data_IF_459137847766
#
_entry.id   IF_459137847766
#
_cell.length_a   1.000
_cell.length_b   1.000
_cell.length_c   1.000
_cell.angle_alpha   90.00
_cell.angle_beta   90.00
_cell.angle_gamma   90.00
#
_symmetry.space_group_name_H-M   'P 1'
#
loop_
_entity.id
_entity.type
_entity.pdbx_description
1 polymer ?
#
# COMPACT_ATOMS: atom_id res chain seq x y z
N UNK A 1 -12.80 -3.56 2.40
CA UNK A 1 -12.91 -2.33 1.29
C UNK A 1 -12.54 -4.26 0.08
N UNK A 2 -13.63 -4.06 -0.66
CA UNK A 2 -13.80 -5.25 -1.54
C UNK A 2 -12.43 -4.85 -2.54
N UNK A 3 -11.12 -6.05 -2.59
CA UNK A 3 -9.98 -6.33 -3.34
C UNK A 3 -10.53 -6.01 -4.88
N UNK A 4 -10.32 -5.11 -5.85
CA UNK A 4 -11.16 -5.37 -7.02
C UNK A 4 -9.87 -6.32 -7.51
N UNK A 5 -10.60 -7.40 -8.20
CA UNK A 5 -10.15 -8.16 -9.15
C UNK A 5 -10.26 -6.93 -9.89
N UNK A 6 -9.01 -7.28 -11.17
CA UNK A 6 -9.18 -7.07 -12.54
C UNK A 6 -10.20 -7.40 -13.40
N UNK A 7 -11.17 -7.00 -12.78
CA UNK A 7 -12.67 -7.75 -14.30
C UNK A 7 -12.27 -7.44 -15.59
N UNK A 8 -12.86 -8.64 -16.04
CA UNK A 8 -12.49 -8.21 -17.67
C UNK A 8 -13.32 -7.21 -18.28
N UNK A 9 -13.09 -6.70 -19.22
CA UNK A 9 -13.98 -5.41 -19.81
C UNK A 9 -15.40 -5.50 -19.68
N UNK A 10 -15.56 -7.21 -20.18
CA UNK A 10 -17.01 -7.98 -20.47
C UNK A 10 -17.52 -7.88 -19.32
N UNK A 11 -16.72 -8.19 -18.35
CA UNK A 11 -17.37 -8.41 -16.82
C UNK A 11 -17.72 -6.66 -16.24
N UNK A 12 -16.61 -6.08 -15.94
CA UNK A 12 -16.92 -4.62 -15.64
C UNK A 12 -18.33 -3.91 -16.06
N UNK A 13 -18.69 -3.98 -18.08
CA UNK A 13 -19.72 -3.59 -18.32
C UNK A 13 -20.94 -4.44 -17.75
N UNK A 14 -20.57 -5.79 -17.56
CA UNK A 14 -22.04 -6.38 -17.38
C UNK A 14 -22.50 -6.23 -15.56
N UNK A 15 -21.57 -5.71 -14.93
CA UNK A 15 -21.32 -5.45 -13.72
C UNK A 15 -22.09 -4.18 -13.21
N UNK A 16 -21.84 -3.29 -14.03
CA UNK A 16 -22.31 -1.59 -14.39
C UNK A 16 -24.15 -1.63 -14.94
N UNK A 17 -24.12 -2.60 -15.83
CA UNK A 17 -25.58 -3.05 -16.59
C UNK A 17 -26.20 -3.06 -15.14
N UNK A 18 -25.60 -4.25 -14.51
CA UNK A 18 -26.30 -4.40 -13.26
C UNK A 18 -26.50 -4.02 -12.15
N UNK A 19 -25.95 -3.29 -11.59
CA UNK A 19 -25.86 -2.28 -10.65
C UNK A 19 -27.18 -0.79 -11.05
N UNK A 20 -26.92 -0.55 -12.74
CA UNK A 20 -27.67 0.25 -13.15
C UNK A 20 -29.19 0.32 -13.25
N UNK A 21 -29.41 -1.72 -13.44
CA UNK A 21 -30.91 -1.91 -13.36
C UNK A 21 -31.14 -2.03 -12.07
N UNK A 22 -30.60 -2.71 -11.02
CA UNK A 22 -30.32 -2.51 -9.31
C UNK A 22 -31.52 -1.71 -9.26
N UNK A 23 -30.54 -0.40 -9.42
CA UNK A 23 -31.09 1.10 -8.54
C UNK A 23 -32.21 1.84 -9.05
N UNK A 24 -31.91 1.52 -10.49
CA UNK A 24 -33.42 1.90 -11.21
C UNK A 24 -34.73 1.35 -10.89
N UNK A 25 -34.79 0.05 -10.50
CA UNK A 25 -35.66 -0.81 -10.34
C UNK A 25 -36.41 -0.36 -8.72
N UNK A 26 -34.96 -0.60 -7.86
CA UNK A 26 -35.23 0.24 -6.51
C UNK A 26 -35.80 1.73 -6.36
N UNK A 27 -35.70 2.64 -7.11
CA UNK A 27 -36.07 3.70 -7.41
C UNK A 27 -37.63 3.58 -8.03
N UNK A 28 -37.98 2.48 -8.53
CA UNK A 28 -39.38 2.47 -9.28
C UNK A 28 -40.20 1.81 -8.07
N UNK A 29 -39.74 1.31 -7.45
CA UNK A 29 -40.07 0.03 -6.38
C UNK A 29 -40.68 1.42 -4.84
N UNK A 30 -39.94 2.10 -4.75
CA UNK A 30 -40.06 3.28 -3.66
C UNK A 30 -40.87 4.43 -4.53
N UNK A 31 -40.86 4.79 -5.74
CA UNK A 31 -41.72 5.65 -6.45
C UNK A 31 -43.68 4.86 -6.38
N UNK A 32 -43.60 3.79 -6.66
CA UNK A 32 -44.88 2.93 -6.75
C UNK A 32 -45.39 2.95 -5.13
N UNK A 33 -44.67 2.32 -4.02
CA UNK A 33 -44.74 2.58 -2.75
C UNK A 33 -45.46 3.94 -2.39
N UNK A 34 -45.04 5.24 -2.86
CA UNK A 34 -44.63 6.81 -2.55
C UNK A 34 -46.68 7.22 -3.19
N UNK A 35 -46.57 6.48 -4.55
CA UNK A 35 -47.89 6.57 -5.53
C UNK A 35 -49.25 6.11 -4.57
N UNK A 36 -48.95 4.83 -4.25
CA UNK A 36 -49.99 3.88 -3.48
C UNK A 36 -50.31 4.58 -1.71
N UNK A 37 -49.43 5.13 -1.27
CA UNK A 37 -49.72 5.78 0.53
C UNK A 37 -49.90 6.83 0.42
N UNK A 38 -49.14 8.16 -0.15
CA UNK A 38 -49.20 8.92 0.14
C UNK A 38 -49.63 10.18 -0.70
N UNK A 39 -50.08 10.01 -2.19
CA UNK A 39 -50.62 10.85 -2.59
C UNK A 39 -49.37 12.43 -3.13
N UNK A 40 -48.00 12.02 -2.80
CA UNK A 40 -46.89 13.15 -2.93
C UNK A 40 -45.96 12.59 -4.54
N UNK A 41 -47.08 12.90 -5.47
CA UNK A 41 -46.85 13.07 -6.96
C UNK A 41 -45.48 13.83 -7.05
N UNK A 42 -45.58 14.90 -6.17
CA UNK A 42 -44.03 15.40 -6.43
C UNK A 42 -42.17 15.27 -6.33
N UNK A 43 -42.53 14.24 -5.13
CA UNK A 43 -41.09 13.57 -5.29
C UNK A 43 -40.38 12.86 -6.40
N UNK A 44 -41.15 12.47 -7.47
CA UNK A 44 -40.74 11.32 -7.71
C UNK A 44 -39.97 11.66 -8.70
N UNK A 45 -39.90 12.74 -9.03
CA UNK A 45 -38.21 13.31 -10.37
C UNK A 45 -36.95 13.47 -9.58
N UNK A 46 -37.64 13.89 -7.99
CA UNK A 46 -36.29 13.88 -6.62
C UNK A 46 -35.26 12.86 -6.82
N UNK A 47 -36.45 11.64 -6.74
CA UNK A 47 -35.49 10.36 -6.53
C UNK A 47 -35.46 9.57 -7.46
N UNK A 48 -35.79 9.42 -8.60
CA UNK A 48 -34.71 9.04 -10.14
C UNK A 48 -33.60 10.04 -10.23
N UNK A 49 -33.24 11.77 -9.98
CA UNK A 49 -32.57 12.17 -10.18
C UNK A 49 -31.29 11.74 -8.77
N UNK A 50 -31.95 11.43 -7.49
CA UNK A 50 -31.04 10.74 -6.77
C UNK A 50 -30.08 9.32 -7.15
N UNK A 51 -31.34 8.83 -8.07
CA UNK A 51 -30.79 7.39 -8.32
C UNK A 51 -30.06 7.63 -9.70
N UNK A 52 -30.18 8.48 -10.63
CA UNK A 52 -29.13 9.39 -11.55
C UNK A 52 -27.54 8.66 -10.73
N UNK A 53 -27.69 9.50 -9.88
CA UNK A 53 -26.59 10.13 -8.80
C UNK A 53 -25.57 9.22 -8.55
N UNK A 54 -26.88 7.90 -8.21
CA UNK A 54 -26.38 6.44 -7.11
C UNK A 54 -25.51 5.95 -8.46
N UNK A 55 -26.18 5.59 -9.53
CA UNK A 55 -25.61 5.09 -10.33
C UNK A 55 -24.16 5.48 -11.11
N UNK A 56 -23.91 7.45 -11.35
CA UNK A 56 -22.96 7.47 -11.58
C UNK A 56 -21.51 7.47 -11.01
N UNK A 57 -22.26 7.49 -9.33
CA UNK A 57 -20.83 7.13 -8.67
C UNK A 57 -20.60 5.77 -8.32
N UNK A 58 -21.38 4.53 -8.76
CA UNK A 58 -21.29 3.31 -8.64
C UNK A 58 -20.56 2.62 -10.00
N UNK A 59 -20.97 3.32 -11.18
CA UNK A 59 -20.55 2.79 -12.35
C UNK A 59 -19.22 3.62 -12.75
N UNK A 60 -18.83 3.06 -13.75
CA UNK A 60 -17.67 3.75 -14.30
C UNK A 60 -17.89 4.35 -15.70
N UNK A 61 -17.39 5.43 -16.17
CA UNK A 61 -18.04 6.42 -17.48
C UNK A 61 -18.89 6.61 -17.32
N UNK A 62 -19.54 7.69 -18.68
CA UNK A 62 -20.65 8.81 -18.91
C UNK A 62 -21.68 7.91 -19.17
N UNK A 63 -21.84 6.43 -20.21
CA UNK A 63 -22.83 5.75 -21.03
C UNK A 63 -23.64 5.51 -19.82
N UNK A 64 -23.57 4.81 -18.76
CA UNK A 64 -24.78 4.74 -17.72
C UNK A 64 -25.17 5.25 -17.25
N UNK A 65 -24.45 6.62 -16.91
CA UNK A 65 -24.97 7.53 -16.16
C UNK A 65 -25.78 8.74 -17.42
N UNK A 66 -25.85 8.64 -18.67
CA UNK A 66 -26.25 9.62 -19.58
C UNK A 66 -28.08 7.96 -19.59
N UNK A 67 -27.55 7.11 -20.11
CA UNK A 67 -28.43 6.18 -20.18
C UNK A 67 -29.92 5.76 -18.98
N UNK A 68 -29.39 5.81 -17.72
CA UNK A 68 -30.19 5.72 -16.72
C UNK A 68 -30.79 7.53 -16.83
N UNK A 69 -30.08 8.95 -16.83
CA UNK A 69 -31.19 9.72 -17.13
C UNK A 69 -32.01 9.76 -18.27
N UNK A 70 -31.66 9.10 -19.74
CA UNK A 70 -32.82 9.06 -20.32
C UNK A 70 -34.03 7.81 -19.71
N UNK A 71 -33.68 6.62 -19.41
CA UNK A 71 -34.68 5.94 -18.80
C UNK A 71 -35.63 6.30 -17.51
N UNK A 72 -35.09 7.30 -16.78
CA UNK A 72 -35.71 7.54 -15.49
C UNK A 72 -36.27 8.70 -16.30
N UNK A 73 -36.20 9.70 -17.31
CA UNK A 73 -36.71 10.73 -17.59
C UNK A 73 -38.27 10.19 -18.59
N UNK A 74 -38.09 8.69 -19.32
CA UNK A 74 -39.16 7.81 -19.86
C UNK A 74 -40.19 7.67 -19.05
N UNK A 75 -39.50 7.00 -17.63
CA UNK A 75 -40.54 6.34 -16.74
C UNK A 75 -41.14 7.24 -16.06
N UNK A 76 -40.53 8.33 -15.49
CA UNK A 76 -41.61 9.89 -14.80
C UNK A 76 -42.84 9.72 -15.66
N UNK A 77 -42.37 10.06 -17.02
CA UNK A 77 -43.72 10.50 -18.43
C UNK A 77 -44.48 9.52 -17.96
N UNK A 78 -44.52 8.31 -18.55
CA UNK A 78 -44.96 7.18 -18.71
C UNK A 78 -45.66 6.60 -17.54
N UNK A 79 -44.91 6.31 -16.22
CA UNK A 79 -45.84 5.84 -15.05
C UNK A 79 -46.33 6.81 -14.32
N UNK A 80 -45.98 7.70 -13.95
CA UNK A 80 -46.28 8.84 -12.91
C UNK A 80 -47.12 10.46 -13.39
N UNK A 81 -47.45 10.53 -14.99
CA UNK A 81 -47.74 11.85 -15.44
C UNK A 81 -49.02 10.95 -15.68
N UNK A 82 -50.24 12.60 -15.88
CA UNK A 82 -51.48 11.77 -16.16
C UNK A 82 -51.34 12.19 -17.58
N UNK A 83 -52.13 11.96 -18.50
CA UNK A 83 -52.48 10.33 -18.09
C UNK A 83 -51.88 9.30 -17.94
N UNK A 84 -52.05 8.52 -17.00
CA UNK A 84 -50.94 7.43 -16.88
C UNK A 84 -50.89 6.70 -18.11
N UNK A 85 -50.06 5.72 -18.15
CA UNK A 85 -49.82 4.59 -19.19
C UNK A 85 -49.61 5.47 -20.66
N UNK A 86 -49.23 6.39 -20.86
CA UNK A 86 -49.16 7.31 -21.86
C UNK A 86 -47.94 8.21 -22.15
N UNK A 87 -47.04 8.24 -23.10
CA UNK A 87 -46.20 9.69 -22.92
C UNK A 87 -46.61 11.08 -23.59
N UNK A 88 -46.86 11.93 -22.43
CA UNK A 88 -47.38 13.23 -22.48
C UNK A 88 -46.56 14.21 -22.32
N UNK A 89 -46.28 14.65 -23.62
CA UNK A 89 -45.21 15.75 -23.60
C UNK A 89 -45.47 17.03 -23.55
N UNK A 90 -47.18 17.20 -23.58
CA UNK A 90 -47.98 18.50 -24.18
C UNK A 90 -47.99 19.34 -23.30
N UNK A 91 -48.00 18.77 -21.87
CA UNK A 91 -48.53 19.67 -20.87
C UNK A 91 -46.56 20.90 -20.41
N UNK A 92 -47.01 22.00 -20.53
CA UNK A 92 -45.94 22.61 -20.01
C UNK A 92 -44.99 21.86 -18.87
N UNK A 93 -45.56 21.68 -17.38
CA UNK A 93 -45.12 21.01 -16.42
C UNK A 93 -44.24 19.91 -16.78
N UNK A 94 -44.88 19.15 -17.47
CA UNK A 94 -43.90 17.80 -17.29
C UNK A 94 -42.55 17.76 -18.61
N UNK A 95 -42.87 18.87 -19.34
CA UNK A 95 -41.31 19.14 -20.17
C UNK A 95 -40.76 19.81 -19.05
N UNK A 96 -40.98 21.02 -18.50
CA UNK A 96 -40.22 21.77 -17.30
C UNK A 96 -39.33 20.80 -16.53
N UNK A 97 -40.08 20.12 -16.35
CA UNK A 97 -39.56 18.59 -15.47
C UNK A 97 -38.32 18.14 -15.74
N UNK A 98 -38.78 17.33 -16.80
CA UNK A 98 -38.03 16.73 -17.85
C UNK A 98 -36.70 17.57 -17.93
N UNK A 99 -37.06 18.40 -18.51
CA UNK A 99 -35.69 19.51 -18.89
C UNK A 99 -34.44 19.29 -17.58
N UNK A 100 -35.26 19.83 -16.18
CA UNK A 100 -34.38 19.90 -15.10
C UNK A 100 -33.92 19.01 -14.85
N UNK A 101 -34.54 17.67 -14.83
CA UNK A 101 -34.01 16.22 -14.29
C UNK A 101 -33.30 16.34 -15.82
N UNK A 102 -32.89 16.13 -16.32
CA UNK A 102 -31.78 16.01 -17.81
C UNK A 102 -30.70 17.08 -17.39
N UNK A 103 -30.88 18.45 -17.11
CA UNK A 103 -29.73 19.56 -16.65
C UNK A 103 -28.93 18.99 -15.09
N UNK A 104 -29.61 18.69 -14.13
CA UNK A 104 -29.11 18.28 -13.05
C UNK A 104 -28.31 16.77 -13.21
N UNK A 105 -28.77 15.59 -13.93
CA UNK A 105 -28.51 14.69 -13.44
C UNK A 105 -27.24 14.63 -15.09
N UNK A 106 -27.10 15.64 -16.28
CA UNK A 106 -26.19 15.46 -16.75
C UNK A 106 -25.30 16.24 -16.00
N UNK A 107 -25.13 17.44 -15.38
CA UNK A 107 -24.27 18.15 -14.30
C UNK A 107 -23.74 17.36 -13.20
N UNK A 108 -24.27 16.67 -12.84
CA UNK A 108 -23.87 15.43 -11.58
C UNK A 108 -22.99 14.43 -12.11
N UNK A 109 -23.57 13.79 -13.69
CA UNK A 109 -22.50 13.26 -14.05
C UNK A 109 -21.41 13.75 -14.24
N UNK A 110 -21.45 14.54 -14.66
CA UNK A 110 -20.10 15.28 -15.95
C UNK A 110 -19.36 15.42 -14.47
N UNK A 111 -19.73 16.25 -13.42
CA UNK A 111 -18.96 16.47 -11.94
C UNK A 111 -17.88 15.40 -11.33
N UNK A 112 -19.13 14.41 -10.84
CA UNK A 112 -18.41 13.02 -10.63
C UNK A 112 -17.25 12.36 -11.21
N UNK A 113 -17.41 11.95 -12.71
CA UNK A 113 -16.66 11.57 -13.71
C UNK A 113 -15.23 12.38 -13.72
N UNK A 114 -15.38 13.84 -13.86
CA UNK A 114 -14.77 14.56 -13.41
C UNK A 114 -13.63 14.61 -12.06
N UNK A 115 -14.23 14.40 -10.81
CA UNK A 115 -13.93 13.97 -9.54
C UNK A 115 -13.09 12.72 -9.99
N UNK A 116 -13.58 11.64 -9.98
CA UNK A 116 -13.42 10.24 -10.45
C UNK A 116 -11.99 10.09 -11.05
N UNK A 117 -11.61 10.97 -11.78
CA UNK A 117 -10.42 11.43 -12.80
C UNK A 117 -9.82 12.24 -12.14
N UNK A 118 -10.06 13.27 -11.77
CA UNK A 118 -8.80 14.03 -11.10
C UNK A 118 -8.21 13.26 -9.86
N UNK A 119 -8.76 12.46 -8.93
CA UNK A 119 -8.82 11.80 -8.42
C UNK A 119 -7.54 10.32 -8.43
N UNK A 120 -7.43 9.81 -9.76
CA UNK A 120 -7.06 8.64 -10.48
C UNK A 120 -5.55 9.24 -11.06
N UNK A 121 -5.98 10.76 -11.46
CA UNK A 121 -4.68 10.63 -11.89
C UNK A 121 -3.65 11.76 -10.87
N UNK A 122 -4.21 12.11 -9.37
CA UNK A 122 -3.78 12.80 -8.55
C UNK A 122 -3.00 10.84 -7.13
N UNK A 123 -3.27 10.58 -7.27
CA UNK A 123 -3.26 8.44 -7.07
C UNK A 123 -2.10 8.52 -7.84
N UNK A 124 -1.99 8.82 -9.45
CA UNK A 124 -0.87 8.22 -9.93
C UNK A 124 0.37 9.20 -10.05
N UNK A 125 -0.09 10.49 -9.95
CA UNK A 125 0.95 11.19 -9.86
C UNK A 125 1.88 11.59 -8.78
N UNK A 126 1.05 11.09 -7.59
CA UNK A 126 1.80 10.90 -6.37
C UNK A 126 2.61 9.73 -5.94
N UNK A 127 2.02 8.97 -7.01
CA UNK A 127 2.99 7.16 -7.17
C UNK A 127 4.45 7.70 -7.81
N UNK A 128 4.43 8.39 -9.44
CA UNK A 128 5.08 8.77 -9.82
C UNK A 128 6.41 9.96 -8.60
N UNK A 129 5.84 10.50 -8.31
CA UNK A 129 6.33 11.26 -7.53
C UNK A 129 7.44 10.41 -6.19
N UNK A 130 6.89 9.64 -5.41
CA UNK A 130 6.93 8.81 -4.55
C UNK A 130 8.21 7.98 -5.48
N UNK A 131 8.05 7.34 -6.47
CA UNK A 131 9.59 6.91 -7.25
C UNK A 131 10.73 8.12 -7.74
N UNK A 132 9.97 9.27 -7.89
CA UNK A 132 11.09 10.14 -8.23
C UNK A 132 12.53 10.02 -7.24
N UNK A 133 11.16 10.78 -6.31
CA UNK A 133 12.27 10.93 -4.85
C UNK A 133 13.06 9.56 -4.23
N UNK A 134 12.79 8.41 -4.05
CA UNK A 134 13.09 7.56 -4.02
C UNK A 134 14.36 7.16 -4.79
N UNK A 135 14.64 7.15 -6.34
CA UNK A 135 15.89 7.19 -7.01
C UNK A 135 16.63 8.73 -6.76
N UNK A 136 16.03 10.07 -6.13
CA UNK A 136 16.92 10.81 -6.19
C UNK A 136 17.66 10.58 -4.79
N UNK A 137 17.07 9.73 -3.19
CA UNK A 137 17.32 9.24 -1.96
C UNK A 137 18.54 7.90 -2.77
N UNK A 138 18.24 6.82 -3.44
CA UNK A 138 19.25 5.97 -3.77
C UNK A 138 20.28 6.61 -4.46
N UNK A 139 20.44 7.62 -5.26
CA UNK A 139 21.26 7.88 -5.78
C UNK A 139 22.47 9.22 -4.85
N UNK A 140 21.63 9.92 -4.48
CA UNK A 140 22.41 10.35 -3.26
C UNK A 140 23.14 9.26 -2.32
N UNK A 141 22.71 8.09 -1.46
CA UNK A 141 23.11 7.29 -0.69
C UNK A 141 24.13 6.40 -1.39
N UNK A 142 23.89 6.01 -2.72
CA UNK A 142 24.94 5.84 -3.28
C UNK A 142 26.48 6.27 -3.41
N UNK A 143 26.26 7.82 -3.97
CA UNK A 143 27.32 8.68 -3.89
C UNK A 143 28.55 8.50 -3.16
N UNK A 144 27.76 8.69 -1.78
CA UNK A 144 28.75 9.04 -0.37
C UNK A 144 29.77 7.47 0.01
N UNK A 145 29.21 6.11 -0.03
CA UNK A 145 29.73 5.05 -0.19
C UNK A 145 30.97 4.93 -1.28
N UNK A 146 30.34 5.75 -2.38
CA UNK A 146 31.48 5.16 -4.07
C UNK A 146 32.62 5.96 -3.62
N UNK A 147 32.12 7.70 -3.16
CA UNK A 147 33.55 8.50 -2.78
C UNK A 147 34.32 8.45 -1.38
N UNK A 148 33.90 7.31 -0.78
CA UNK A 148 34.44 6.98 0.38
C UNK A 148 35.68 5.62 -0.10
N UNK A 149 34.68 4.48 -0.89
CA UNK A 149 35.70 3.76 -1.55
C UNK A 149 36.79 4.09 -2.68
N UNK A 150 36.40 5.02 -3.64
CA UNK A 150 37.34 5.63 -4.00
C UNK A 150 38.45 6.63 -3.65
N UNK A 151 38.13 7.49 -2.81
CA UNK A 151 39.04 8.18 -1.89
C UNK A 151 40.21 7.41 -1.08
N UNK A 152 39.72 6.31 -0.21
CA UNK A 152 40.60 5.38 0.55
C UNK A 152 41.58 4.44 -0.59
N UNK A 153 40.77 4.11 -2.02
CA UNK A 153 41.37 3.32 -3.09
C UNK A 153 42.60 4.24 -3.71
N UNK A 154 42.27 5.24 -4.20
CA UNK A 154 43.61 6.37 -4.84
C UNK A 154 44.40 6.85 -3.45
N UNK A 155 44.34 7.02 -2.10
CA UNK A 155 45.24 7.00 -1.01
C UNK A 155 46.19 6.46 -1.06
N UNK A 156 45.03 5.18 -1.15
CA UNK A 156 46.11 3.64 -1.05
C UNK A 156 47.45 3.67 -2.42
N UNK A 157 46.88 4.00 -3.62
CA UNK A 157 47.34 3.62 -4.55
C UNK A 157 48.66 4.94 -4.51
N UNK A 158 48.09 6.13 -4.55
CA UNK A 158 49.25 7.03 -4.60
C UNK A 158 49.92 7.61 -3.55
N UNK A 159 49.76 7.29 -2.11
CA UNK A 159 50.40 7.24 -0.78
C UNK A 159 51.85 6.09 -1.04
N UNK A 160 52.09 5.47 -1.61
CA UNK A 160 53.74 4.50 -1.45
C UNK A 160 53.54 3.79 -0.15
N UNK A 161 54.30 4.12 0.61
CA UNK A 161 54.63 3.59 1.92
C UNK A 161 54.67 4.73 2.78
N UNK A 162 54.09 6.07 2.43
CA UNK A 162 53.78 6.94 3.44
C UNK A 162 52.90 6.25 4.72
N UNK A 163 51.90 5.39 4.49
CA UNK A 163 51.05 4.53 5.30
C UNK A 163 51.73 3.21 6.15
N UNK A 164 51.54 3.54 7.56
CA UNK A 164 51.45 2.09 8.24
C UNK A 164 50.63 1.28 8.02
N UNK A 165 51.02 -0.13 8.29
CA UNK A 165 50.51 -1.46 7.83
C UNK A 165 48.89 -1.35 8.94
N UNK A 166 48.94 -0.55 9.78
CA UNK A 166 47.68 -0.20 10.68
C UNK A 166 46.61 0.52 9.64
N UNK A 167 47.23 1.73 9.39
CA UNK A 167 46.15 2.50 8.73
C UNK A 167 45.84 1.91 7.38
N UNK A 168 46.67 1.45 6.25
CA UNK A 168 46.34 0.46 5.24
C UNK A 168 45.20 -0.64 5.61
N UNK A 169 45.43 -1.84 6.87
CA UNK A 169 43.94 -2.29 7.11
C UNK A 169 43.12 -1.60 7.57
N UNK A 170 42.90 -0.54 8.04
CA UNK A 170 42.08 0.41 8.51
C UNK A 170 41.06 0.70 7.02
N UNK A 171 41.86 1.16 5.78
CA UNK A 171 41.46 1.78 4.95
C UNK A 171 40.93 0.60 3.60
N UNK A 172 41.68 -0.41 3.84
CA UNK A 172 41.10 -1.52 3.01
C UNK A 172 39.47 -2.72 4.04
N UNK A 173 39.99 -2.28 5.36
CA UNK A 173 38.66 -2.94 5.99
C UNK A 173 37.44 -2.05 5.60
N UNK A 174 37.37 -0.50 5.82
CA UNK A 174 36.81 0.49 5.38
C UNK A 174 36.48 0.25 3.38
N UNK A 175 36.97 0.52 2.53
CA UNK A 175 36.75 -0.25 1.55
C UNK A 175 35.56 -1.53 0.85
N UNK A 176 35.62 -2.24 1.88
CA UNK A 176 35.05 -4.07 2.43
C UNK A 176 33.77 -3.35 2.95
N UNK A 177 33.73 -2.80 3.93
CA UNK A 177 32.21 -2.42 4.70
C UNK A 177 31.40 -1.77 3.54
N UNK A 178 32.16 -0.92 3.04
CA UNK A 178 31.40 0.41 1.94
C UNK A 178 30.78 -0.81 0.56
N UNK A 179 31.71 -1.14 0.04
CA UNK A 179 31.27 -2.41 -0.60
C UNK A 179 30.28 -3.10 -0.57
N UNK A 180 30.34 -3.67 0.84
CA UNK A 180 29.30 -4.99 1.05
C UNK A 180 28.16 -3.92 1.24
N UNK A 181 27.93 -2.78 1.64
CA UNK A 181 26.72 -2.12 1.80
C UNK A 181 25.84 -1.87 0.75
N UNK A 182 27.40 -1.80 -0.22
CA UNK A 182 26.49 -1.45 -1.81
C UNK A 182 25.74 -2.30 -2.15
N UNK A 183 26.59 -3.70 -1.77
CA UNK A 183 25.90 -5.06 -2.58
C UNK A 183 24.31 -4.69 -1.96
N UNK A 184 24.14 -4.40 -0.88
CA UNK A 184 22.97 -4.71 -0.34
C UNK A 184 22.24 -3.75 -0.80
N UNK A 185 22.29 -2.62 -0.85
CA UNK A 185 21.62 -1.57 -1.63
C UNK A 185 20.42 -1.72 -2.44
N UNK A 186 21.70 -2.67 -3.37
CA UNK A 186 21.29 -2.68 -4.75
C UNK A 186 20.65 -4.04 -5.03
N UNK A 187 20.41 -4.88 -4.18
CA UNK A 187 19.60 -6.03 -3.70
C UNK A 187 18.55 -5.44 -3.00
N UNK A 188 18.16 -4.39 -2.08
CA UNK A 188 17.47 -3.82 -1.88
C UNK A 188 16.38 -3.20 -3.28
N UNK A 189 16.95 -2.23 -3.71
CA UNK A 189 16.16 -1.95 -4.91
C UNK A 189 15.84 -2.74 -6.07
N UNK A 190 16.35 -3.79 -6.59
CA UNK A 190 15.55 -4.59 -7.52
C UNK A 190 14.90 -5.42 -6.81
N UNK A 191 15.02 -5.49 -4.95
CA UNK A 191 13.30 -6.16 -4.58
C UNK A 191 12.46 -4.91 -4.43
N UNK A 192 12.52 -3.89 -4.61
CA UNK A 192 11.60 -2.88 -4.41
C UNK A 192 11.26 -2.62 -6.32
N UNK A 193 12.16 -2.86 -7.35
CA UNK A 193 11.53 -2.34 -8.75
C UNK A 193 10.69 -3.86 -9.10
N UNK A 194 11.26 -5.17 -8.57
CA UNK A 194 10.52 -6.04 -8.81
C UNK A 194 8.96 -6.33 -8.41
N UNK A 195 8.72 -5.38 -6.73
CA UNK A 195 7.10 -5.98 -6.71
C UNK A 195 6.36 -4.62 -7.46
N UNK A 196 7.18 -3.13 -7.69
CA UNK A 196 6.68 -2.10 -8.59
C UNK A 196 6.26 -2.25 -9.80
N UNK A 197 6.23 -3.24 -10.54
CA UNK A 197 6.57 -3.17 -12.14
C UNK A 197 5.16 -3.83 -12.31
N UNK A 198 4.06 -3.99 -11.15
CA UNK A 198 2.78 -4.56 -11.44
C UNK A 198 2.41 -5.78 -12.11
N UNK A 199 3.74 -6.56 -12.50
CA UNK A 199 3.92 -7.95 -13.58
C UNK A 199 4.30 -9.11 -12.47
N UNK A 200 4.64 -8.39 -11.08
CA UNK A 200 5.55 -9.97 -10.20
C UNK A 200 4.40 -10.24 -9.27
N UNK A 201 3.74 -11.66 -10.16
CA UNK A 201 2.92 -12.07 -8.74
C UNK A 201 3.76 -12.61 -8.11
N UNK A 202 3.38 -12.21 -6.58
CA UNK A 202 3.88 -12.67 -5.44
C UNK A 202 4.03 -14.25 -5.57
N UNK A 203 4.89 -14.89 -5.06
CA UNK A 203 4.82 -16.18 -5.28
C UNK A 203 4.63 -16.55 -3.85
N UNK A 204 3.51 -17.05 -3.48
CA UNK A 204 2.88 -17.20 -2.19
C UNK A 204 3.63 -18.72 -2.21
N UNK A 205 4.51 -19.95 -1.48
CA UNK A 205 4.35 -20.83 -1.45
C UNK A 205 3.83 -21.56 0.44
N UNK A 206 3.15 -22.30 0.41
CA UNK A 206 3.07 -23.02 2.01
C UNK A 206 4.31 -23.08 2.59
N UNK A 207 5.16 -22.19 3.73
CA UNK A 207 6.44 -21.98 4.40
C UNK A 207 5.90 -22.35 5.13
N UNK A 208 6.91 -23.11 6.35
CA UNK A 208 7.35 -23.98 7.29
C UNK A 208 7.62 -22.67 8.28
N UNK A 209 6.80 -22.05 9.22
CA UNK A 209 7.83 -21.30 10.07
C UNK A 209 9.00 -21.13 10.47
N UNK A 210 9.28 -22.60 11.30
CA UNK A 210 10.40 -22.58 11.60
C UNK A 210 11.64 -22.95 10.96
N UNK A 211 11.72 -23.19 9.45
CA UNK A 211 12.23 -23.23 8.35
C UNK A 211 12.91 -21.68 7.85
N UNK A 212 11.65 -21.59 7.95
CA UNK A 212 12.26 -19.20 7.54
C UNK A 212 12.80 -18.98 8.74
N UNK A 213 12.71 -19.23 10.27
CA UNK A 213 13.26 -18.71 11.13
C UNK A 213 14.62 -19.15 11.11
N UNK A 214 14.92 -20.33 10.84
CA UNK A 214 15.81 -21.21 10.82
C UNK A 214 16.78 -20.29 9.83
N UNK A 215 16.74 -20.21 8.42
CA UNK A 215 17.42 -19.37 7.56
C UNK A 215 17.59 -17.99 7.85
N UNK A 216 17.15 -17.22 8.36
CA UNK A 216 16.96 -15.84 9.09
C UNK A 216 18.13 -15.77 10.08
N UNK A 217 18.12 -16.57 11.30
CA UNK A 217 19.03 -16.52 12.32
C UNK A 217 20.57 -17.14 11.55
N UNK A 218 20.10 -18.27 10.56
CA UNK A 218 21.65 -18.46 9.80
C UNK A 218 22.23 -16.94 9.41
N UNK A 219 21.49 -16.59 8.20
CA UNK A 219 22.21 -14.97 8.09
C UNK A 219 22.20 -13.92 8.36
N UNK A 220 21.62 -13.99 9.71
CA UNK A 220 21.92 -12.86 10.64
C UNK A 220 23.15 -13.24 11.24
N UNK A 221 23.33 -14.25 11.96
CA UNK A 221 24.25 -14.74 12.72
C UNK A 221 25.99 -14.53 12.01
N UNK A 222 25.88 -15.24 10.67
CA UNK A 222 27.11 -15.06 9.84
C UNK A 222 27.18 -13.67 9.89
N UNK A 223 26.58 -12.55 9.50
CA UNK A 223 26.86 -10.92 9.74
C UNK A 223 27.33 -10.28 10.97
N UNK A 224 26.58 -10.50 12.15
CA UNK A 224 26.31 -10.25 13.26
C UNK A 224 26.75 -11.23 14.35
N UNK A 225 27.98 -11.97 14.49
CA UNK A 225 28.12 -13.22 15.16
C UNK A 225 28.01 -12.56 16.66
N UNK A 226 28.30 -10.83 17.08
CA UNK A 226 28.31 -10.59 18.35
C UNK A 226 26.87 -10.14 18.85
N UNK A 227 25.61 -10.40 17.97
CA UNK A 227 24.80 -10.25 18.64
C UNK A 227 23.10 -11.60 19.06
N UNK A 228 23.51 -12.06 20.12
CA UNK A 228 22.05 -12.60 20.31
C UNK A 228 21.09 -12.26 19.85
N UNK A 229 20.20 -13.46 19.20
CA UNK A 229 18.82 -13.31 18.89
C UNK A 229 17.75 -14.76 19.53
N UNK A 230 16.97 -13.88 20.60
CA UNK A 230 16.29 -14.81 21.44
C UNK A 230 15.09 -14.77 20.62
N UNK A 231 14.16 -16.19 20.42
CA UNK A 231 13.75 -16.27 19.28
C UNK A 231 12.55 -16.93 20.29
N UNK A 232 10.96 -16.82 20.29
CA UNK A 232 9.85 -16.76 21.06
C UNK A 232 8.66 -17.49 19.75
N UNK A 233 8.48 -18.84 19.78
CA UNK A 233 7.77 -19.17 18.43
C UNK A 233 6.78 -19.96 19.34
N UNK A 234 5.48 -20.29 18.24
CA UNK A 234 4.40 -21.20 18.82
C UNK A 234 5.36 -22.44 19.44
N UNK A 235 4.37 -22.91 20.04
CA UNK A 235 4.84 -24.87 20.39
C UNK A 235 4.17 -25.49 18.73
N UNK A 236 2.81 -25.08 18.08
CA UNK A 236 2.57 -25.09 17.32
C UNK A 236 2.93 -25.43 15.69
N UNK A 237 2.50 -26.61 14.53
CA UNK A 237 3.28 -26.44 13.34
C UNK A 237 2.85 -25.85 12.90
N UNK A 238 3.13 -24.48 12.58
CA UNK A 238 2.15 -23.55 11.48
C UNK A 238 3.18 -23.36 10.23
N UNK A 239 2.12 -23.40 9.40
CA UNK A 239 2.72 -23.06 7.35
C UNK A 239 1.69 -21.78 7.48
N UNK A 240 2.59 -21.16 6.90
CA UNK A 240 1.99 -19.62 6.01
C UNK A 240 2.15 -20.02 4.85
N UNK A 241 1.13 -18.90 3.81
CA UNK A 241 1.16 -18.62 2.72
C UNK A 241 1.70 -17.31 2.52
N UNK A 242 3.25 -17.53 1.93
CA UNK A 242 4.42 -16.29 1.85
C UNK A 242 5.32 -16.48 0.73
N UNK A 243 5.70 -15.42 0.04
CA UNK A 243 7.23 -15.23 -0.68
C UNK A 243 7.99 -15.53 0.57
N UNK A 244 8.91 -16.70 0.76
CA UNK A 244 9.78 -17.06 1.96
C UNK A 244 10.98 -15.69 2.08
N UNK A 245 11.36 -15.92 0.58
CA UNK A 245 12.70 -14.69 -0.01
C UNK A 245 12.26 -13.19 0.64
N UNK A 246 11.15 -12.98 0.36
CA UNK A 246 10.70 -11.83 0.72
C UNK A 246 10.64 -11.65 2.00
N UNK A 247 10.06 -12.52 2.52
CA UNK A 247 9.43 -12.23 4.16
C UNK A 247 10.70 -12.61 5.04
N UNK A 248 11.58 -13.53 4.56
CA UNK A 248 12.98 -13.68 5.41
C UNK A 248 13.85 -12.30 5.18
N UNK A 249 13.42 -11.55 3.78
CA UNK A 249 14.35 -10.25 3.74
C UNK A 249 13.69 -9.15 5.08
N UNK A 250 12.45 -9.07 5.39
CA UNK A 250 11.76 -8.36 6.33
C UNK A 250 12.25 -8.31 7.11
N UNK A 251 12.38 -9.75 8.12
CA UNK A 251 12.98 -10.21 8.98
C UNK A 251 14.11 -9.97 9.72
N UNK A 252 15.24 -10.25 8.15
CA UNK A 252 16.68 -9.59 8.63
C UNK A 252 16.34 -8.40 8.29
N UNK A 253 16.11 -7.46 7.40
CA UNK A 253 16.28 -5.95 7.51
C UNK A 253 15.89 -5.23 9.13
N UNK A 254 14.80 -5.99 9.90
CA UNK A 254 14.02 -5.76 11.43
C UNK A 254 15.49 -5.86 12.50
N UNK A 255 15.94 -6.79 12.22
CA UNK A 255 16.91 -7.76 13.32
C UNK A 255 18.21 -6.98 12.52
N UNK A 256 18.64 -6.41 12.17
CA UNK A 256 20.09 -5.35 11.19
C UNK A 256 19.26 -4.03 12.00
N UNK A 257 18.17 -3.62 11.47
CA UNK A 257 17.92 -2.19 11.98
C UNK A 257 18.16 -2.18 13.54
N UNK A 258 18.22 -3.19 14.00
CA UNK A 258 17.90 -3.66 16.00
C UNK A 258 19.32 -2.97 16.39
N UNK A 259 20.72 -4.18 15.09
CA UNK A 259 22.07 -4.59 15.52
C UNK A 259 22.69 -3.10 15.22
N UNK A 260 22.39 -2.46 14.62
CA UNK A 260 23.20 -1.24 13.72
C UNK A 260 22.70 -0.04 14.48
N UNK A 261 21.18 0.12 15.33
CA UNK A 261 20.87 1.43 16.02
C UNK A 261 20.04 1.61 17.10
N UNK A 262 20.35 0.29 18.13
CA UNK A 262 19.56 0.03 19.22
C UNK A 262 20.95 0.45 19.92
N UNK A 263 21.32 1.61 20.61
CA UNK A 263 22.68 1.46 21.32
C UNK A 263 21.74 1.39 22.80
N UNK A 264 23.07 0.53 23.12
CA UNK A 264 22.76 0.41 24.60
C UNK A 264 22.07 -1.21 24.48
N UNK A 265 21.98 -1.77 23.29
CA UNK A 265 20.86 -2.61 23.33
C UNK A 265 21.68 -4.09 24.15
N UNK A 266 21.23 -4.92 24.82
CA UNK A 266 21.39 -5.89 25.80
C UNK A 266 20.70 -7.04 25.24
N UNK A 267 19.54 -6.82 24.68
CA UNK A 267 18.50 -8.08 24.37
C UNK A 267 17.77 -7.63 23.20
N UNK A 268 17.55 -8.89 22.11
CA UNK A 268 17.10 -8.72 20.93
C UNK A 268 15.67 -10.00 21.05
N UNK A 269 14.57 -9.18 20.42
CA UNK A 269 13.89 -10.65 20.47
C UNK A 269 12.92 -10.84 19.33
N UNK A 270 12.81 -12.21 18.62
CA UNK A 270 12.20 -12.43 17.70
C UNK A 270 10.81 -12.80 17.96
N UNK A 271 9.88 -12.72 18.34
CA UNK A 271 8.47 -13.27 18.87
C UNK A 271 7.44 -13.41 17.38
N UNK A 272 6.92 -14.80 17.17
CA UNK A 272 5.76 -15.01 16.34
C UNK A 272 5.05 -15.51 17.26
N UNK A 273 3.76 -15.44 17.17
CA UNK A 273 2.12 -15.85 17.81
C UNK A 273 1.31 -15.67 16.46
N UNK A 274 0.81 -16.90 16.53
CA UNK A 274 -0.89 -16.91 15.82
C UNK A 274 -1.71 -16.57 16.72
N UNK A 275 -2.57 -15.52 16.25
CA UNK A 275 -3.95 -14.75 16.67
C UNK A 275 -5.14 -14.82 15.43
N UNK A 276 -5.76 -16.03 15.82
CA UNK A 276 -6.99 -16.41 14.77
C UNK A 276 -6.52 -16.69 13.37
N UNK A 277 -6.67 -16.46 12.31
CA UNK A 277 -6.40 -16.40 11.43
C UNK A 277 -4.85 -15.46 10.85
N UNK A 278 -3.94 -15.20 11.83
CA UNK A 278 -2.97 -14.50 11.39
C UNK A 278 -1.74 -14.83 11.86
N UNK A 279 -0.65 -14.75 11.40
CA UNK A 279 0.82 -14.78 12.15
C UNK A 279 1.17 -13.46 12.61
N UNK A 280 1.51 -13.14 13.68
CA UNK A 280 2.09 -11.62 14.22
C UNK A 280 3.68 -11.63 14.66
N UNK A 281 4.29 -11.39 13.87
CA UNK A 281 5.42 -11.27 14.27
C UNK A 281 6.10 -10.10 14.53
N UNK A 282 6.85 -10.18 15.52
CA UNK A 282 7.80 -9.02 16.58
C UNK A 282 9.18 -9.28 16.89
N UNK A 283 9.60 -8.23 16.41
CA UNK A 283 11.14 -7.96 16.23
C UNK A 283 11.12 -6.71 17.41
N UNK A 284 11.99 -7.17 18.59
CA UNK A 284 12.14 -6.04 20.25
C UNK A 284 13.57 -6.20 20.49
N UNK A 285 14.05 -5.20 20.70
CA UNK A 285 14.98 -4.37 21.34
C UNK A 285 14.71 -3.65 22.35
N UNK A 286 15.52 -3.78 23.43
CA UNK A 286 15.79 -3.45 25.04
C UNK A 286 16.90 -1.78 24.04
N UNK A 287 17.08 -0.97 23.24
CA UNK A 287 18.11 -0.26 23.27
C UNK A 287 17.70 1.53 23.11
N UNK A 288 18.08 2.27 22.82
CA UNK A 288 17.70 3.79 23.14
C UNK A 288 16.03 3.91 22.35
N UNK A 289 15.72 3.02 21.48
CA UNK A 289 14.24 3.41 20.77
C UNK A 289 14.43 3.87 19.44
N UNK A 290 13.50 4.54 19.32
CA UNK A 290 13.32 5.84 18.05
C UNK A 290 12.61 7.30 18.53
N UNK A 291 13.34 8.04 17.73
CA UNK A 291 12.56 9.75 18.24
C UNK A 291 10.91 9.62 17.73
N UNK A 292 10.43 10.12 18.72
CA UNK A 292 9.12 10.26 18.16
C UNK A 292 8.86 10.98 17.06
N UNK A 293 9.36 11.71 16.35
CA UNK A 293 9.44 12.56 15.02
C UNK A 293 9.56 11.62 14.03
N UNK A 294 10.52 10.43 14.14
CA UNK A 294 11.12 9.64 13.37
C UNK A 294 9.84 8.98 13.11
N UNK A 295 9.10 8.37 14.07
CA UNK A 295 8.36 7.07 14.40
C UNK A 295 7.23 7.21 13.47
N UNK A 296 6.67 8.30 12.96
CA UNK A 296 5.38 8.96 12.21
C UNK A 296 6.09 8.30 10.85
N UNK A 297 7.32 8.66 10.64
CA UNK A 297 7.83 8.39 9.03
C UNK A 297 8.34 7.47 8.75
N UNK A 298 8.50 6.45 9.64
CA UNK A 298 9.55 5.63 9.68
C UNK A 298 9.76 4.63 8.55
N UNK A 299 8.47 4.26 7.81
CA UNK A 299 8.30 3.47 6.94
C UNK A 299 8.22 4.28 5.04
N UNK A 300 8.46 5.80 5.56
CA UNK A 300 7.69 6.16 4.25
C UNK A 300 9.31 6.69 3.14
N UNK A 301 10.26 6.11 3.47
CA UNK A 301 11.52 5.96 2.98
C UNK A 301 11.88 7.43 2.97
N UNK A 302 11.29 8.49 3.28
CA UNK A 302 11.77 9.88 3.21
C UNK A 302 12.82 9.73 5.04
N UNK A 303 14.32 10.17 4.73
CA UNK A 303 14.86 10.71 5.53
C UNK A 303 14.91 12.37 5.84
N UNK A 304 14.03 12.31 6.97
CA UNK A 304 14.04 13.48 8.24
C UNK A 304 14.84 14.11 8.25
N UNK A 305 15.71 14.96 7.49
CA UNK A 305 16.53 15.96 8.48
C UNK A 305 17.88 15.61 8.76
N UNK A 306 18.83 16.07 7.70
CA UNK A 306 20.57 16.12 7.93
C UNK A 306 20.67 16.96 9.19
N UNK A 307 20.77 16.04 10.44
CA UNK A 307 21.92 16.18 11.49
C UNK A 307 23.36 15.73 11.07
N UNK A 308 24.13 16.58 10.91
CA UNK A 308 25.74 16.46 10.79
C UNK A 308 26.26 15.09 11.63
N UNK A 309 25.46 14.29 12.22
CA UNK A 309 26.12 13.09 13.01
C UNK A 309 25.54 11.76 12.57
N UNK A 310 25.09 12.02 11.12
CA UNK A 310 24.67 10.45 10.39
C UNK A 310 25.33 10.06 10.10
N UNK A 311 27.07 9.73 10.38
CA UNK A 311 27.74 8.90 9.83
C UNK A 311 27.67 7.70 9.67
N UNK A 312 26.85 7.31 10.69
CA UNK A 312 26.28 5.25 10.45
C UNK A 312 25.03 5.62 8.83
N UNK A 313 25.21 4.57 7.63
CA UNK A 313 24.64 4.71 6.59
C UNK A 313 22.76 3.90 6.55
N UNK A 314 22.26 5.50 7.16
CA UNK A 314 20.67 5.20 7.55
C UNK A 314 19.80 5.56 5.90
N UNK A 315 19.86 4.79 4.75
CA UNK A 315 19.31 5.32 3.80
C UNK A 315 17.31 5.22 4.08
N UNK A 316 17.31 4.83 5.03
CA UNK A 316 15.72 4.74 5.13
C UNK A 316 14.53 4.02 3.64
N UNK A 317 15.83 2.94 3.19
CA UNK A 317 15.18 2.11 2.02
C UNK A 317 14.96 0.81 2.74
N UNK A 318 15.89 0.26 3.83
CA UNK A 318 14.95 -0.89 4.30
C UNK A 318 13.69 -1.00 5.04
N UNK A 319 13.90 -0.33 5.75
CA UNK A 319 11.88 -0.19 6.45
C UNK A 319 10.73 -0.45 5.47
N UNK A 320 11.12 0.99 4.05
CA UNK A 320 9.90 1.02 3.73
C UNK A 320 9.63 -0.05 2.76
N UNK A 321 10.65 -0.64 2.50
CA UNK A 321 11.01 -2.44 1.52
C UNK A 321 10.25 -2.89 2.48
N UNK A 322 10.48 -3.00 3.62
CA UNK A 322 9.67 -3.53 4.54
C UNK A 322 8.17 -3.96 4.12
N UNK A 323 7.82 -2.51 4.40
CA UNK A 323 6.37 -1.89 4.32
C UNK A 323 5.87 -2.65 3.28
N UNK A 324 6.83 -1.98 2.08
CA UNK A 324 6.31 -2.56 0.74
C UNK A 324 5.97 -4.24 0.19
N UNK A 325 6.54 -5.10 0.86
CA UNK A 325 6.52 -6.38 1.23
C UNK A 325 5.29 -7.01 1.87
N UNK A 326 5.49 -5.89 2.92
CA UNK A 326 4.26 -6.31 3.75
C UNK A 326 2.94 -6.52 3.35
N UNK A 327 2.64 -5.15 2.88
CA UNK A 327 1.71 -4.58 1.95
C UNK A 327 0.90 -5.39 0.77
N UNK A 328 2.02 -5.97 0.05
CA UNK A 328 1.92 -6.85 -1.28
C UNK A 328 1.79 -8.26 -1.12
N UNK A 329 1.90 -9.20 0.36
CA UNK A 329 1.46 -9.78 1.14
C UNK A 329 -0.14 -9.70 1.63
N UNK A 330 -0.73 -8.17 1.47
CA UNK A 330 -2.15 -8.18 2.26
C UNK A 330 -1.65 -8.20 3.71
N UNK A 331 -0.46 -8.02 4.41
CA UNK A 331 -0.47 -7.70 5.93
C UNK A 331 -0.20 -5.72 6.36
N UNK A 332 -0.05 -5.98 7.52
CA UNK A 332 0.23 -4.25 8.26
C UNK A 332 1.54 -4.51 8.40
N UNK A 333 2.61 -3.57 8.74
CA UNK A 333 3.39 -3.51 9.35
C UNK A 333 3.35 -1.89 10.22
N UNK A 334 4.11 -2.20 11.59
CA UNK A 334 3.86 -0.95 12.95
C UNK A 334 5.30 -0.73 13.29
N UNK A 335 6.45 0.21 13.95
CA UNK A 335 6.66 0.23 14.71
C UNK A 335 6.00 1.21 16.15
N UNK A 336 6.38 0.85 16.91
CA UNK A 336 6.39 1.51 18.50
C UNK A 336 7.36 1.61 19.45
N UNK A 337 7.77 2.32 20.25
CA UNK A 337 8.98 2.19 21.16
C UNK A 337 8.27 1.31 22.49
N UNK A 338 8.68 0.49 23.40
CA UNK A 338 8.46 -0.25 24.40
C UNK A 338 8.74 0.92 25.73
N UNK A 339 7.19 0.21 26.38
CA UNK A 339 7.24 0.94 27.75
C UNK A 339 8.47 1.32 28.54
N UNK A 340 9.87 0.47 28.54
CA UNK A 340 10.47 -0.06 29.31
C UNK A 340 11.68 0.65 28.73
N UNK A 341 11.95 1.76 27.11
CA UNK A 341 13.05 1.63 26.38
C UNK A 341 12.98 0.44 25.80
N UNK A 342 14.23 0.85 24.04
CA UNK A 342 14.06 0.66 22.99
C UNK A 342 12.83 0.25 22.15
N UNK A 343 12.76 -0.18 21.10
CA UNK A 343 11.55 -0.24 19.84
C UNK A 343 11.05 -1.35 19.36
N UNK A 344 9.83 -1.55 18.93
CA UNK A 344 9.16 -2.37 18.81
C UNK A 344 8.79 -2.61 17.32
N UNK A 345 9.19 -3.69 16.41
CA UNK A 345 8.35 -3.64 14.78
C UNK A 345 7.98 -4.73 14.71
N UNK A 346 6.41 -4.91 14.44
CA UNK A 346 5.51 -5.30 14.27
C UNK A 346 5.22 -5.47 12.78
N UNK A 347 4.83 -6.95 12.47
CA UNK A 347 3.87 -7.18 11.40
C UNK A 347 3.52 -8.49 11.11
N UNK A 348 1.81 -8.16 10.26
CA UNK A 348 0.93 -9.64 10.05
C UNK A 348 1.00 -10.47 8.79
N UNK A 349 0.75 -11.31 8.82
CA UNK A 349 0.41 -11.86 7.52
C UNK A 349 -0.77 -13.08 7.78
N UNK A 350 -1.56 -13.11 6.93
CA UNK A 350 -2.82 -14.26 7.17
C UNK A 350 -1.98 -15.66 6.54
N UNK A 351 -2.74 -16.60 7.61
CA UNK A 351 -2.45 -17.99 7.64
C UNK A 351 -2.47 -18.65 6.91
N UNK A 352 -4.06 -18.47 6.41
CA UNK A 352 -4.78 -19.27 5.38
C UNK A 352 -5.24 -19.11 4.05
N UNK A 353 -5.07 -19.08 3.18
CA UNK A 353 -4.67 -18.38 1.37
C UNK A 353 -6.15 -18.04 1.21
N UNK A 354 -6.92 -17.16 1.31
CA UNK A 354 -7.77 -16.22 0.90
C UNK A 354 -8.39 -16.42 -0.52
N UNK A 355 -7.94 -17.86 -0.62
CA UNK A 355 -8.81 -17.99 -2.70
C UNK A 355 -10.08 -19.32 -2.35
N UNK A 356 -10.19 -19.80 -0.93
CA UNK A 356 -11.07 -20.50 -0.38
C UNK A 356 -12.52 -19.84 -0.21
N UNK A 357 -12.92 -18.96 -1.17
CA UNK A 357 -14.64 -19.09 -1.48
C UNK A 357 -14.62 -18.03 -2.54
#
# INVERSE_FOLDING_TARGET
MIKSRKLNKTQKFICNLFVTAAVLCICLGICLMIHNTSGVLRLIPAIFVLGSFLISVLTDGYTFGILSVLISVLAVNYAFTFPYFSFNFNMQENVVSAVIMIIISVTTCAMTTKLKKQEALRTETETERMRANLLRAVSHDLRTPLTTIYGAGSALLDGGDGFSAEQREKMLRGICTEAQWLSRMVENLLSITRLDSGNVSLIKTSTVLDELIDSVLVKFNKRYPSVGVTTELPDEFVVIPMDAILIEQVIVNLLENAALHAEGMTRLVLNVRTVGSRAVFTVSDDGCGIEPERLKNIFSGVSSGVTADSRRHNSGIGLSLCATIIRAHGGNISAENAKNGGAVFRFELDTEDGENE
#
